data_IF_771154164429
#
_entry.id   IF_771154164429
#
_cell.length_a   1.000
_cell.length_b   1.000
_cell.length_c   1.000
_cell.angle_alpha   90.00
_cell.angle_beta   90.00
_cell.angle_gamma   90.00
#
_symmetry.space_group_name_H-M   'P 1'
#
loop_
_entity.id
_entity.type
_entity.pdbx_description
1 polymer ?
#
# COMPACT_ATOMS: atom_id res chain seq x y z
N UNK A 1 15.99 -16.39 40.83
CA UNK A 1 15.04 -17.29 40.77
C UNK A 1 14.44 -15.69 39.64
N UNK A 2 13.73 -15.88 38.39
CA UNK A 2 13.02 -14.89 37.43
C UNK A 2 13.52 -14.12 37.16
N UNK A 3 13.73 -13.75 36.09
CA UNK A 3 13.58 -12.71 35.32
C UNK A 3 12.27 -11.85 35.00
N UNK A 4 12.18 -10.42 35.22
CA UNK A 4 11.13 -9.85 34.61
C UNK A 4 11.33 -8.95 33.63
N UNK A 5 11.01 -9.67 32.04
CA UNK A 5 10.66 -9.23 31.24
C UNK A 5 9.68 -8.16 31.20
N UNK A 6 9.99 -6.99 30.80
CA UNK A 6 8.33 -5.90 30.61
C UNK A 6 7.64 -6.15 29.08
N UNK A 7 6.54 -7.39 29.44
CA UNK A 7 5.70 -7.54 28.67
C UNK A 7 5.55 -6.16 27.08
N UNK A 8 5.97 -7.25 25.55
CA UNK A 8 5.42 -6.87 24.67
C UNK A 8 3.81 -6.06 24.94
N UNK A 9 4.08 -4.66 24.69
CA UNK A 9 2.31 -4.06 24.72
C UNK A 9 1.81 -5.13 23.71
N UNK A 10 0.35 -6.08 23.93
CA UNK A 10 -0.12 -6.72 23.20
C UNK A 10 -1.44 -5.30 22.97
N UNK A 11 -1.34 -4.07 21.86
CA UNK A 11 -2.49 -3.61 21.71
C UNK A 11 -3.53 -4.32 21.28
N UNK A 12 -4.55 -4.22 20.93
CA UNK A 12 -5.80 -4.55 20.16
C UNK A 12 -5.53 -5.00 18.51
N UNK A 13 -6.04 -6.12 18.73
CA UNK A 13 -5.89 -6.54 17.07
C UNK A 13 -7.00 -5.90 16.23
N UNK A 14 -6.73 -5.32 15.06
CA UNK A 14 -7.22 -4.14 14.26
C UNK A 14 -6.68 -3.03 14.00
N UNK A 15 -5.66 -2.62 13.45
CA UNK A 15 -5.46 -1.40 13.76
C UNK A 15 -6.26 -0.56 12.38
N UNK A 16 -7.01 -0.02 12.34
CA UNK A 16 -8.24 1.13 11.20
C UNK A 16 -7.28 1.32 10.41
N UNK A 17 -7.90 1.20 9.52
CA UNK A 17 -6.81 1.22 7.98
C UNK A 17 -6.37 3.50 8.24
N UNK A 18 -5.24 3.36 7.75
CA UNK A 18 -4.51 4.43 8.22
C UNK A 18 -5.39 5.66 8.51
N UNK A 19 -4.81 6.33 9.69
CA UNK A 19 -5.42 7.30 9.88
C UNK A 19 -5.03 8.75 9.52
N UNK A 20 -4.45 8.49 8.45
CA UNK A 20 -4.50 9.72 7.38
C UNK A 20 -5.91 9.67 6.26
N UNK A 21 -6.27 10.63 6.32
CA UNK A 21 -7.51 10.42 5.27
C UNK A 21 -7.54 10.76 3.94
N UNK A 22 -6.37 11.22 3.77
CA UNK A 22 -5.93 11.82 2.29
C UNK A 22 -5.32 10.60 1.43
N UNK A 23 -4.71 9.88 2.04
CA UNK A 23 -4.22 8.58 2.19
C UNK A 23 -5.17 7.35 1.71
N UNK A 24 -5.78 7.48 2.76
CA UNK A 24 -7.40 6.80 2.15
C UNK A 24 -8.27 6.86 1.33
N UNK A 25 -8.49 8.10 1.15
CA UNK A 25 -8.76 8.74 -0.49
C UNK A 25 -8.63 8.04 -1.46
N UNK A 26 -6.81 8.43 -1.23
CA UNK A 26 -6.30 7.80 -2.85
C UNK A 26 -6.20 6.50 -2.98
N UNK A 27 -6.11 5.77 -2.35
CA UNK A 27 -6.17 4.13 -1.60
C UNK A 27 -8.08 3.43 -2.42
N UNK A 28 -8.48 4.44 -1.76
CA UNK A 28 -9.85 3.93 -2.22
C UNK A 28 -10.11 4.41 -3.99
N UNK A 29 -9.54 5.89 -4.36
CA UNK A 29 -9.79 5.90 -6.14
C UNK A 29 -8.70 4.92 -6.40
N UNK A 30 -7.60 4.58 -6.04
CA UNK A 30 -6.62 3.68 -6.75
C UNK A 30 -7.63 2.50 -7.04
N UNK A 31 -8.23 1.81 -5.95
CA UNK A 31 -8.90 0.73 -5.96
C UNK A 31 -10.21 0.74 -7.09
N UNK A 32 -10.99 1.91 -7.33
CA UNK A 32 -11.98 2.32 -7.97
C UNK A 32 -11.68 2.03 -9.55
N UNK A 33 -9.98 2.60 -9.44
CA UNK A 33 -9.49 3.09 -11.01
C UNK A 33 -9.30 1.27 -11.59
N UNK A 34 -8.83 0.44 -10.85
CA UNK A 34 -7.96 -1.03 -10.87
C UNK A 34 -9.51 -1.41 -11.08
N UNK A 35 -10.69 -1.64 -10.45
CA UNK A 35 -11.41 -2.74 -10.63
C UNK A 35 -12.29 -1.84 -11.79
N UNK A 36 -12.26 -0.64 -12.11
CA UNK A 36 -13.19 -0.17 -13.57
C UNK A 36 -12.13 -0.50 -14.65
N UNK A 37 -10.80 -0.92 -14.74
CA UNK A 37 -10.37 -1.26 -15.59
C UNK A 37 -9.43 -0.62 -16.17
N UNK A 38 -9.31 0.91 -15.46
CA UNK A 38 -8.84 2.13 -15.77
C UNK A 38 -6.96 1.96 -15.65
N UNK A 39 -6.48 0.56 -16.13
CA UNK A 39 -4.98 0.91 -15.95
C UNK A 39 -3.83 2.21 -16.54
N UNK A 40 -4.80 3.21 -17.62
CA UNK A 40 -3.94 4.07 -17.37
C UNK A 40 -4.49 5.09 -16.02
N UNK A 41 -5.44 5.81 -15.80
CA UNK A 41 -5.24 6.15 -14.68
C UNK A 41 -4.95 5.63 -13.93
N UNK A 42 -4.84 4.52 -13.57
CA UNK A 42 -4.03 3.51 -12.29
C UNK A 42 -2.67 3.80 -12.20
N UNK A 43 -2.33 3.66 -13.27
CA UNK A 43 -1.02 3.68 -13.27
C UNK A 43 -0.28 5.47 -12.98
N UNK A 44 -1.12 5.80 -13.42
CA UNK A 44 -0.52 7.35 -13.21
C UNK A 44 -0.77 7.98 -11.78
N UNK A 45 -1.93 7.27 -11.68
CA UNK A 45 -1.70 7.85 -10.52
C UNK A 45 -1.08 6.92 -9.00
N UNK A 46 -0.81 5.66 -9.34
CA UNK A 46 -0.17 4.73 -8.70
C UNK A 46 1.36 4.82 -8.54
N UNK A 47 1.99 5.21 -9.57
CA UNK A 47 3.61 5.52 -9.80
C UNK A 47 4.23 6.74 -9.05
N UNK A 48 5.42 6.82 -8.45
CA UNK A 48 5.98 7.77 -8.04
C UNK A 48 6.41 9.10 -9.18
N UNK A 49 6.14 10.22 -9.13
CA UNK A 49 6.27 11.31 -9.80
C UNK A 49 7.32 11.56 -10.93
N UNK A 50 8.45 11.12 -10.06
CA UNK A 50 10.13 11.18 -10.56
C UNK A 50 10.29 9.59 -11.32
N UNK A 51 9.51 8.86 -11.73
CA UNK A 51 9.83 7.60 -12.44
C UNK A 51 9.81 7.65 -13.66
N UNK A 52 10.59 7.26 -15.05
CA UNK A 52 11.21 7.56 -15.89
C UNK A 52 9.88 7.07 -16.83
N UNK A 53 10.00 7.80 -17.78
CA UNK A 53 8.39 7.31 -19.18
C UNK A 53 8.40 6.21 -19.57
N UNK A 54 9.92 5.45 -19.90
CA UNK A 54 9.92 4.07 -20.63
C UNK A 54 8.99 3.23 -19.11
N UNK A 55 9.85 3.21 -18.06
CA UNK A 55 9.69 2.63 -17.24
C UNK A 55 8.52 2.34 -16.65
N UNK A 56 7.43 3.22 -16.77
CA UNK A 56 6.22 3.91 -16.76
C UNK A 56 5.30 3.26 -17.58
N UNK A 57 5.43 3.33 -18.98
CA UNK A 57 4.87 2.79 -19.94
C UNK A 57 5.43 1.13 -20.04
N UNK A 58 6.70 0.54 -19.69
CA UNK A 58 6.54 -0.84 -19.58
C UNK A 58 5.40 -1.56 -18.02
N UNK A 59 5.36 -0.77 -17.15
CA UNK A 59 4.93 -1.18 -16.37
C UNK A 59 3.25 -1.48 -16.12
N UNK A 60 2.78 -0.06 -17.18
CA UNK A 60 1.32 0.12 -17.71
C UNK A 60 1.18 -0.71 -18.65
N UNK A 61 2.15 -1.00 -19.55
CA UNK A 61 2.19 -2.73 -20.45
C UNK A 61 1.99 -3.80 -19.67
N UNK A 62 2.68 -3.83 -18.49
CA UNK A 62 2.59 -5.22 -18.07
C UNK A 62 1.38 -5.52 -17.34
N UNK A 63 0.56 -4.27 -16.56
CA UNK A 63 -0.73 -4.61 -16.09
C UNK A 63 -1.77 -4.60 -16.97
N UNK A 64 -1.61 -4.29 -18.45
CA UNK A 64 -2.92 -4.97 -19.60
C UNK A 64 -2.40 -6.18 -19.59
N UNK A 65 -1.37 -6.36 -19.88
CA UNK A 65 -0.80 -7.91 -20.88
C UNK A 65 -1.15 -8.94 -19.63
N UNK A 66 -1.17 -8.14 -18.34
CA UNK A 66 -1.41 -9.56 -17.41
C UNK A 66 -2.53 -8.71 -16.18
N UNK A 67 -3.47 -9.38 -16.61
CA UNK A 67 -5.51 -8.74 -15.53
C UNK A 67 -5.20 -9.13 -14.25
N UNK A 68 -4.35 -10.42 -13.91
CA UNK A 68 -4.13 -11.22 -12.79
C UNK A 68 -3.37 -10.24 -11.65
N UNK A 69 -2.26 -9.71 -12.64
CA UNK A 69 -1.39 -8.45 -11.58
C UNK A 69 -2.53 -7.19 -11.25
N UNK A 70 -3.19 -7.04 -12.28
CA UNK A 70 -4.09 -5.76 -11.56
C UNK A 70 -5.06 -6.50 -10.81
N UNK A 71 -5.59 -7.21 -10.94
CA UNK A 71 -6.69 -7.92 -9.62
C UNK A 71 -5.43 -8.14 -8.12
N UNK A 72 -5.05 -8.95 -8.32
CA UNK A 72 -4.19 -8.88 -7.33
C UNK A 72 -3.83 -7.61 -6.30
N UNK A 73 -3.19 -6.36 -7.10
CA UNK A 73 -2.74 -5.17 -6.75
C UNK A 73 -4.15 -4.29 -6.41
N UNK A 74 -5.16 -4.31 -7.14
CA UNK A 74 -6.45 -4.20 -6.59
C UNK A 74 -6.98 -4.71 -5.43
N UNK A 75 -6.59 -5.70 -4.97
CA UNK A 75 -7.47 -6.71 -3.98
C UNK A 75 -6.50 -6.47 -2.63
N UNK A 76 -5.05 -6.32 -3.03
CA UNK A 76 -3.73 -5.43 -2.08
C UNK A 76 -4.26 -4.20 -1.19
N UNK A 77 -5.05 -2.99 -1.93
CA UNK A 77 -5.57 -1.52 -2.04
C UNK A 77 -6.51 -1.91 -1.17
N UNK A 78 -7.19 -2.91 -1.19
CA UNK A 78 -8.48 -3.17 -0.68
C UNK A 78 -8.11 -3.48 0.89
N UNK A 79 -7.08 -4.41 0.87
CA UNK A 79 -7.36 -4.85 1.89
C UNK A 79 -6.46 -3.88 3.09
N UNK A 80 -5.54 -2.72 2.47
CA UNK A 80 -5.20 -1.69 3.10
C UNK A 80 -6.29 -0.51 3.51
N UNK A 81 -7.42 -0.39 2.61
CA UNK A 81 -8.51 0.83 3.07
C UNK A 81 -9.51 0.15 4.10
N UNK A 82 -9.38 -1.37 3.77
CA UNK A 82 -10.29 -2.36 4.73
C UNK A 82 -9.73 -2.12 6.46
N UNK A 83 -8.48 -1.88 6.38
CA UNK A 83 -7.60 -2.23 7.32
C UNK A 83 -7.56 -3.39 8.26
N UNK A 84 -7.72 -4.79 7.17
CA UNK A 84 -7.24 -5.94 7.54
C UNK A 84 -6.07 -6.13 8.16
N UNK A 85 -6.44 -7.08 9.34
CA UNK A 85 -5.48 -7.56 10.16
C UNK A 85 -3.98 -8.03 9.37
N UNK A 86 -4.25 -8.60 8.02
CA UNK A 86 -3.27 -9.31 7.17
C UNK A 86 -2.18 -8.04 6.85
N UNK A 87 -2.64 -6.62 6.88
CA UNK A 87 -2.15 -5.86 5.76
C UNK A 87 -2.49 -4.54 7.34
N UNK A 88 -0.57 -4.49 7.75
CA UNK A 88 -0.64 -3.31 8.76
C UNK A 88 0.47 -2.43 8.18
N UNK A 89 0.04 -1.05 8.61
CA UNK A 89 1.29 -0.29 8.60
C UNK A 89 2.13 -0.05 9.40
N UNK A 90 3.00 -0.31 9.14
CA UNK A 90 4.67 -0.64 9.91
C UNK A 90 5.69 0.28 10.01
N UNK A 91 5.77 1.22 9.00
CA UNK A 91 6.55 1.77 8.84
C UNK A 91 6.17 3.69 8.07
N UNK A 92 6.99 4.13 8.41
CA UNK A 92 6.84 5.79 8.04
C UNK A 92 6.19 6.70 9.19
N UNK A 93 6.12 8.40 8.89
CA UNK A 93 5.66 9.15 9.78
C UNK A 93 3.69 9.27 10.04
N UNK A 94 3.18 8.45 9.31
CA UNK A 94 1.97 8.80 9.15
C UNK A 94 1.49 10.03 8.32
N UNK A 95 2.31 10.92 7.86
CA UNK A 95 1.71 12.35 7.44
C UNK A 95 2.54 12.67 6.07
N UNK A 96 3.84 11.84 5.93
CA UNK A 96 4.24 12.11 4.65
C UNK A 96 4.67 10.78 4.05
N UNK A 97 4.53 9.89 4.74
CA UNK A 97 5.21 8.67 3.90
C UNK A 97 4.40 7.40 5.22
N UNK A 98 4.12 6.33 4.55
CA UNK A 98 3.38 5.20 5.25
C UNK A 98 3.93 3.85 4.51
N UNK A 99 4.44 3.23 5.27
CA UNK A 99 4.84 1.25 5.04
C UNK A 99 3.52 0.25 5.31
N UNK A 100 3.09 -0.52 4.29
CA UNK A 100 2.29 -0.83 5.02
C UNK A 100 2.80 -2.62 4.42
N UNK A 101 2.55 -3.34 5.15
CA UNK A 101 3.34 -4.80 4.88
C UNK A 101 1.82 -5.69 5.03
N UNK A 102 1.73 -7.15 4.30
CA UNK A 102 1.49 -8.10 3.75
C UNK A 102 1.90 -9.21 4.03
N UNK A 103 0.90 -10.28 5.19
CA UNK A 103 1.08 -10.94 5.67
C UNK A 103 0.55 -12.04 4.77
N UNK A 104 1.05 -12.79 3.94
CA UNK A 104 0.49 -13.62 2.73
C UNK A 104 0.70 -15.37 3.45
N UNK A 105 -0.24 -16.15 3.87
CA UNK A 105 0.44 -17.33 4.09
C UNK A 105 1.24 -17.91 3.10
N UNK A 106 2.44 -18.32 3.63
CA UNK A 106 3.99 -18.91 3.17
C UNK A 106 3.71 -20.61 3.37
N UNK A 107 2.50 -21.82 2.40
CA UNK A 107 2.55 -23.12 2.69
C UNK A 107 4.41 -23.51 3.44
N UNK A 108 4.77 -23.53 4.45
CA UNK A 108 5.53 -24.39 4.94
C UNK A 108 7.02 -23.23 5.26
N UNK A 109 6.51 -22.30 5.56
CA UNK A 109 7.85 -21.26 6.06
C UNK A 109 7.39 -20.16 7.80
N UNK A 110 7.45 -20.39 8.69
CA UNK A 110 7.61 -19.64 10.10
C UNK A 110 7.59 -18.25 9.45
N UNK A 111 8.49 -17.71 8.63
CA UNK A 111 8.34 -16.46 8.54
C UNK A 111 7.21 -15.97 6.91
N UNK A 112 6.13 -15.08 7.33
CA UNK A 112 4.85 -14.75 7.19
C UNK A 112 5.42 -13.61 6.49
N UNK A 113 6.38 -12.70 5.71
CA UNK A 113 6.22 -11.37 4.96
C UNK A 113 6.68 -11.93 4.03
N UNK A 114 5.74 -11.55 2.36
CA UNK A 114 6.16 -11.36 0.79
C UNK A 114 6.06 -10.27 0.60
N UNK A 115 5.60 -9.22 1.15
CA UNK A 115 5.56 -7.66 0.47
C UNK A 115 5.51 -6.71 1.69
N UNK A 116 6.25 -5.52 1.43
CA UNK A 116 5.84 -3.93 1.62
C UNK A 116 5.66 -3.10 0.32
N UNK A 117 4.33 -2.21 0.86
CA UNK A 117 3.88 -1.16 -0.26
C UNK A 117 4.33 0.07 0.90
N UNK A 118 4.89 0.81 0.02
CA UNK A 118 5.18 2.12 1.03
C UNK A 118 4.20 3.26 -0.19
N UNK A 119 4.23 4.30 0.51
CA UNK A 119 3.38 5.36 -0.19
C UNK A 119 3.82 6.31 0.61
N UNK A 120 4.03 7.41 -0.39
CA UNK A 120 4.76 8.77 0.12
C UNK A 120 3.98 9.83 -0.92
N UNK A 121 3.68 11.09 0.17
CA UNK A 121 3.00 12.52 -0.26
C UNK A 121 3.60 12.83 -1.39
N UNK A 122 3.49 13.39 -2.48
CA UNK A 122 4.17 14.36 -3.61
C UNK A 122 3.98 15.70 -3.24
N UNK A 123 3.02 16.13 -2.81
CA UNK A 123 2.38 17.68 -2.45
C UNK A 123 3.83 18.34 -1.93
N UNK A 124 3.63 19.70 -2.79
CA UNK A 124 4.54 20.66 -2.28
C UNK A 124 3.86 21.86 -1.20
N UNK A 125 4.35 22.29 -0.62
CA UNK A 125 3.94 23.27 0.37
C UNK A 125 2.75 24.68 -0.55
N UNK A 126 1.42 24.35 0.33
CA UNK A 126 0.53 24.54 -0.56
C UNK A 126 -0.46 23.74 -1.94
N UNK A 127 -0.32 22.52 -2.44
CA UNK A 127 -0.85 21.53 -3.37
C UNK A 127 -1.27 20.98 -2.31
N UNK A 128 -2.28 20.11 -3.28
CA UNK A 128 -3.62 19.17 -1.89
C UNK A 128 -2.11 17.87 -2.45
N UNK A 129 -2.51 17.36 -1.78
CA UNK A 129 -1.67 15.75 -1.31
C UNK A 129 -1.64 15.08 -2.32
N UNK A 130 -1.04 14.07 -2.56
CA UNK A 130 -0.38 13.58 -4.02
C UNK A 130 0.23 12.29 -3.14
N UNK A 131 -0.42 11.56 -2.90
CA UNK A 131 -0.27 10.22 -2.26
C UNK A 131 0.48 8.91 -3.61
N UNK A 132 1.32 8.64 -3.55
CA UNK A 132 1.88 7.50 -4.65
C UNK A 132 2.75 6.47 -3.79
N UNK A 133 2.76 4.96 -4.43
CA UNK A 133 3.55 4.43 -4.23
C UNK A 133 4.74 4.34 -4.62
N UNK A 134 5.89 4.50 -3.72
CA UNK A 134 6.82 4.30 -3.68
C UNK A 134 8.07 2.90 -4.45
N UNK A 135 8.36 2.75 -5.67
CA UNK A 135 9.22 1.85 -6.13
C UNK A 135 10.14 1.73 -6.64
#
# INVERSE_FOLDING_TARGET
MTHSDPAAATGPRGRAPTTNDALRARIAELVVLARGGDVKAFVDRFIPRDIDADDAEAFEKSLRDDAERLELLARELELVDAGEPVCRACGGDGVTRVSFRFEMPNEGSAVTIDREVTFVDYARDGEASDWRAEG
#
